data_IF_993568213402
#
_entry.id   IF_993568213402
#
_cell.length_a   1.000
_cell.length_b   1.000
_cell.length_c   1.000
_cell.angle_alpha   90.00
_cell.angle_beta   90.00
_cell.angle_gamma   90.00
#
_symmetry.space_group_name_H-M   'P 1'
#
loop_
_entity.id
_entity.type
_entity.pdbx_description
1 polymer ?
#
# COMPACT_ATOMS: atom_id res chain seq x y z
N UNK A 1 18.04 16.21 6.96
CA UNK A 1 17.96 16.16 5.34
C UNK A 1 17.06 14.71 5.13
N UNK A 2 15.81 14.39 4.43
CA UNK A 2 15.39 12.94 4.13
C UNK A 2 16.51 11.72 3.08
N UNK A 3 16.43 11.04 3.75
CA UNK A 3 17.81 10.08 2.13
C UNK A 3 17.13 9.66 1.21
N UNK A 4 17.66 9.64 0.13
CA UNK A 4 16.79 9.34 -1.30
C UNK A 4 15.71 8.26 -0.96
N UNK A 5 15.99 7.03 0.01
CA UNK A 5 14.99 6.11 -0.37
C UNK A 5 13.76 6.61 0.88
N UNK A 6 14.03 7.39 1.45
CA UNK A 6 13.06 8.46 2.25
C UNK A 6 11.79 9.04 1.16
N UNK A 7 12.59 9.92 0.65
CA UNK A 7 12.32 10.93 -0.71
C UNK A 7 11.34 9.75 -1.50
N UNK A 8 12.22 8.66 -2.27
CA UNK A 8 11.49 7.80 -2.84
C UNK A 8 10.15 7.23 -2.56
N UNK A 9 10.38 6.77 -1.14
CA UNK A 9 9.01 6.34 -0.69
C UNK A 9 7.43 7.70 -0.57
N UNK A 10 8.53 9.01 0.25
CA UNK A 10 7.28 9.61 0.12
C UNK A 10 6.70 10.55 -1.26
N UNK A 11 7.25 10.12 -2.12
CA UNK A 11 6.92 10.10 -3.61
C UNK A 11 5.97 9.49 -3.78
N UNK A 12 6.31 7.94 -3.57
CA UNK A 12 5.17 6.66 -3.71
C UNK A 12 3.80 7.07 -3.51
N UNK A 13 3.71 7.53 -1.92
CA UNK A 13 2.33 7.73 -1.52
C UNK A 13 1.60 8.83 -2.24
N UNK A 14 2.28 9.82 -2.30
CA UNK A 14 1.99 11.73 -3.23
C UNK A 14 1.20 10.84 -4.97
N UNK A 15 2.20 10.11 -5.23
CA UNK A 15 1.81 9.96 -6.51
C UNK A 15 0.62 8.62 -6.90
N UNK A 16 0.24 8.02 -5.36
CA UNK A 16 -1.22 6.78 -5.43
C UNK A 16 -1.78 7.72 -4.96
N UNK A 17 -1.72 8.98 -4.32
CA UNK A 17 -2.86 10.14 -3.76
C UNK A 17 -3.26 10.60 -5.16
N UNK A 18 -2.32 10.53 -5.70
CA UNK A 18 -2.43 11.86 -6.61
C UNK A 18 -2.82 10.64 -8.36
N UNK A 19 -2.84 9.72 -8.05
CA UNK A 19 -3.61 8.43 -9.57
C UNK A 19 -2.25 8.71 -10.48
N UNK A 20 -0.93 9.15 -10.48
CA UNK A 20 -0.18 9.10 -10.87
C UNK A 20 0.58 7.66 -11.20
N UNK A 21 -0.05 7.03 -12.01
CA UNK A 21 0.63 5.51 -12.22
C UNK A 21 2.13 5.35 -12.71
N UNK A 22 2.68 6.39 -13.51
CA UNK A 22 3.86 6.38 -14.18
C UNK A 22 4.87 6.41 -12.66
N UNK A 23 4.40 7.35 -11.97
CA UNK A 23 5.53 8.40 -10.68
C UNK A 23 5.12 6.68 -9.57
N UNK A 24 3.98 5.73 -9.19
CA UNK A 24 3.94 5.01 -8.56
C UNK A 24 5.03 3.48 -9.14
N UNK A 25 4.84 3.39 -10.57
CA UNK A 25 5.49 2.32 -10.98
C UNK A 25 7.37 2.68 -10.88
N UNK A 26 8.08 4.14 -10.78
CA UNK A 26 9.24 4.55 -10.33
C UNK A 26 9.87 4.04 -9.89
N UNK A 27 9.06 3.80 -8.74
CA UNK A 27 10.21 3.60 -6.96
C UNK A 27 10.40 2.06 -7.09
N UNK A 28 9.81 1.15 -8.25
CA UNK A 28 10.11 -0.85 -8.45
C UNK A 28 10.94 -1.05 -9.31
N UNK A 29 11.80 -1.87 -8.54
CA UNK A 29 12.46 -2.98 -9.50
C UNK A 29 12.14 -4.04 -10.48
N UNK A 30 12.17 -3.83 -11.05
CA UNK A 30 11.85 -5.09 -12.28
C UNK A 30 11.11 -6.38 -11.44
N UNK A 31 12.10 -6.66 -10.48
CA UNK A 31 11.96 -7.70 -9.88
C UNK A 31 11.37 -7.78 -8.49
N UNK A 32 10.55 -6.10 -8.31
CA UNK A 32 10.05 -6.39 -6.99
C UNK A 32 9.45 -7.66 -6.22
N UNK A 33 9.57 -7.80 -4.86
CA UNK A 33 8.13 -8.51 -4.35
C UNK A 33 7.69 -7.98 -3.38
N UNK A 34 6.25 -8.15 -3.47
CA UNK A 34 4.93 -7.08 -2.63
C UNK A 34 4.87 -8.51 -1.83
N UNK A 35 4.85 -8.45 -0.36
CA UNK A 35 3.93 -9.64 0.28
C UNK A 35 2.62 -8.55 0.92
N UNK A 36 1.47 -8.65 0.65
CA UNK A 36 0.42 -8.34 1.19
C UNK A 36 -0.06 -9.14 2.28
N UNK A 37 -0.89 -8.10 3.39
CA UNK A 37 -1.55 -8.52 4.19
C UNK A 37 -3.00 -9.61 3.27
N UNK A 38 -3.13 -10.59 4.43
CA UNK A 38 -4.69 -11.40 4.06
C UNK A 38 -5.49 -10.39 3.77
N UNK A 39 -5.67 -9.54 2.83
CA UNK A 39 -6.98 -9.06 2.83
C UNK A 39 -7.85 -9.26 1.35
N UNK A 40 -8.72 -9.85 0.95
CA UNK A 40 -9.21 -10.37 -0.06
C UNK A 40 -9.98 -8.53 -0.65
N UNK A 41 -9.98 -8.80 -2.33
CA UNK A 41 -9.11 -9.84 -3.23
C UNK A 41 -7.28 -9.63 -3.06
N UNK A 42 -6.75 -8.75 -2.55
CA UNK A 42 -4.91 -8.53 -2.52
C UNK A 42 -4.97 -9.30 -1.26
N UNK A 43 -4.55 -10.77 -1.60
CA UNK A 43 -3.37 -11.10 -0.59
C UNK A 43 -2.52 -12.05 -1.29
N UNK A 44 -1.08 -12.47 -0.53
CA UNK A 44 -0.82 -13.24 -0.09
C UNK A 44 0.57 -12.01 -0.77
N UNK A 45 1.63 -13.29 -1.95
CA UNK A 45 2.99 -12.83 -2.64
C UNK A 45 2.96 -12.43 -4.12
N UNK A 46 3.81 -11.31 -4.07
CA UNK A 46 3.25 -10.85 -6.16
C UNK A 46 5.15 -10.69 -6.12
N UNK A 47 5.41 -11.26 -7.50
CA UNK A 47 6.93 -10.77 -7.86
C UNK A 47 6.57 -10.31 -8.96
N UNK A 48 7.48 -9.42 -9.10
CA UNK A 48 8.10 -8.69 -10.52
C UNK A 48 6.91 -7.65 -10.77
N UNK A 49 7.37 -6.80 -11.11
CA UNK A 49 6.90 -5.11 -11.22
C UNK A 49 5.44 -5.55 -11.83
N UNK A 50 5.07 -5.86 -12.95
CA UNK A 50 4.10 -5.91 -13.50
C UNK A 50 3.04 -6.71 -12.74
N UNK A 51 3.50 -7.80 -12.19
CA UNK A 51 2.61 -8.28 -11.09
C UNK A 51 2.00 -7.12 -9.91
N UNK A 52 3.15 -6.65 -8.92
CA UNK A 52 3.06 -5.54 -8.31
C UNK A 52 1.98 -4.43 -9.04
N UNK A 53 2.13 -3.99 -9.91
CA UNK A 53 1.27 -2.92 -10.79
C UNK A 53 -0.09 -3.77 -10.75
N UNK A 54 -0.10 -4.09 -11.46
CA UNK A 54 -1.50 -4.91 -12.34
C UNK A 54 -2.71 -5.29 -11.11
N UNK A 55 -1.88 -6.73 -10.53
CA UNK A 55 -2.64 -7.52 -9.66
C UNK A 55 -2.69 -6.63 -7.74
N UNK A 56 -1.19 -6.38 -7.38
CA UNK A 56 -1.81 -5.80 -5.81
C UNK A 56 -2.58 -4.41 -6.29
N UNK A 57 -1.57 -3.72 -7.09
CA UNK A 57 -1.82 -2.06 -6.57
C UNK A 57 -2.90 -1.68 -7.41
N UNK A 58 -3.46 -2.79 -8.85
CA UNK A 58 -4.44 -1.97 -9.87
C UNK A 58 -5.54 -2.73 -9.07
N UNK A 59 -5.30 -3.77 -8.42
CA UNK A 59 -6.79 -4.47 -7.58
C UNK A 59 -7.43 -3.30 -6.62
N UNK A 60 -6.33 -3.02 -6.02
CA UNK A 60 -6.89 -2.15 -4.99
C UNK A 60 -7.52 -0.76 -5.58
N UNK A 61 -7.25 -0.10 -6.66
CA UNK A 61 -7.93 1.12 -7.70
C UNK A 61 -9.08 0.10 -7.62
N UNK A 62 -8.89 -1.01 -8.33
CA UNK A 62 -9.79 -1.07 -9.13
C UNK A 62 -11.40 -1.52 -8.38
N UNK A 63 -11.10 -2.13 -7.01
CA UNK A 63 -11.93 -2.11 -6.16
C UNK A 63 -12.60 -1.69 -5.47
N UNK A 64 -11.88 -0.76 -4.76
CA UNK A 64 -12.09 0.37 -3.51
C UNK A 64 -11.50 1.70 -3.79
N UNK A 65 -12.04 1.76 -5.48
CA UNK A 65 -11.86 3.52 -5.76
C UNK A 65 -10.94 4.28 -5.41
N UNK A 66 -10.83 5.40 -4.48
CA UNK A 66 -9.57 6.23 -4.06
C UNK A 66 -9.41 5.60 -2.96
N UNK A 67 -9.34 5.08 -2.85
CA UNK A 67 -8.06 4.27 -1.13
C UNK A 67 -7.03 4.99 -1.31
N UNK A 68 -6.19 4.95 -0.66
CA UNK A 68 -4.72 5.49 -0.56
C UNK A 68 -4.55 5.71 0.86
N UNK A 69 -2.86 5.42 1.17
CA UNK A 69 -2.22 5.94 2.17
C UNK A 69 -1.84 6.64 2.78
N UNK A 70 -2.50 7.29 3.55
CA UNK A 70 -1.69 8.22 4.56
C UNK A 70 -0.81 7.88 5.28
N UNK A 71 0.57 8.58 5.07
CA UNK A 71 2.06 8.35 6.17
C UNK A 71 1.47 9.30 7.05
N UNK A 72 1.67 8.46 8.05
CA UNK A 72 1.85 9.05 9.66
C UNK A 72 2.83 9.47 9.90
N UNK A 73 4.02 8.36 10.01
CA UNK A 73 5.38 8.39 9.92
C UNK A 73 6.34 7.53 8.95
N UNK A 74 7.02 7.93 8.54
CA UNK A 74 8.11 7.49 7.96
C UNK A 74 9.27 7.57 8.45
N UNK A 75 9.88 6.06 8.69
CA UNK A 75 11.23 5.90 9.35
C UNK A 75 12.36 5.40 8.86
N UNK A 76 13.86 6.20 8.60
CA UNK A 76 14.77 5.98 7.62
C UNK A 76 15.66 4.76 8.42
N UNK A 77 16.09 3.98 7.66
CA UNK A 77 16.49 2.52 8.44
C UNK A 77 17.65 1.90 7.67
N UNK A 78 18.11 2.92 6.86
CA UNK A 78 19.08 3.25 5.70
C UNK A 78 19.13 2.52 4.71
N UNK A 79 19.01 1.11 4.41
CA UNK A 79 18.39 0.71 3.06
C UNK A 79 16.75 -0.01 3.59
N UNK A 80 16.35 0.11 4.70
CA UNK A 80 15.08 -0.33 4.72
C UNK A 80 14.05 1.62 5.38
N UNK A 81 13.40 1.46 4.62
CA UNK A 81 12.02 2.17 5.33
C UNK A 81 11.04 1.83 5.70
N UNK A 82 10.90 2.43 7.27
CA UNK A 82 8.98 1.93 7.17
C UNK A 82 8.52 2.96 7.45
N UNK A 83 6.79 2.76 6.80
CA UNK A 83 5.72 3.54 6.88
C UNK A 83 5.06 3.18 8.28
N UNK A 84 4.28 3.88 8.99
CA UNK A 84 3.33 4.02 9.64
C UNK A 84 2.30 4.62 9.41
N UNK A 85 1.34 4.08 8.91
CA UNK A 85 -0.11 5.35 8.71
C UNK A 85 -1.48 4.17 8.46
N UNK A 86 -2.56 5.26 7.65
CA UNK A 86 -3.32 4.59 7.80
C UNK A 86 -4.24 4.83 6.24
N UNK A 87 -5.44 3.75 5.98
CA UNK A 87 -6.06 3.85 4.93
C UNK A 87 -6.89 4.79 5.02
N UNK A 88 -7.08 5.63 4.02
CA UNK A 88 -8.09 7.02 3.62
C UNK A 88 -8.51 6.99 2.66
N UNK A 89 -9.51 7.77 2.41
CA UNK A 89 -10.80 7.64 1.10
C UNK A 89 -10.06 8.84 0.33
N UNK A 90 -10.18 8.89 -1.10
CA UNK A 90 -9.51 10.33 -1.97
C UNK A 90 -11.02 11.01 -1.76
N UNK A 91 -12.15 10.31 -2.36
CA UNK A 91 -13.41 11.15 -2.35
C UNK A 91 -14.07 11.59 -0.82
N UNK A 92 -14.41 12.80 -0.42
CA UNK A 92 -15.04 13.34 0.48
C UNK A 92 -16.83 13.08 0.01
N UNK A 93 -16.97 11.93 0.16
CA UNK A 93 -18.01 11.57 0.11
C UNK A 93 -18.81 11.44 1.60
N UNK A 94 -20.31 11.35 1.67
CA UNK A 94 -20.96 11.10 2.87
C UNK A 94 -20.31 9.61 3.70
N UNK A 95 -19.41 9.03 3.02
CA UNK A 95 -19.34 7.72 3.66
C UNK A 95 -18.58 7.45 4.77
N UNK A 96 -17.99 6.70 5.60
CA UNK A 96 -16.96 6.40 6.80
C UNK A 96 -15.56 6.59 6.22
N UNK A 97 -14.80 7.25 7.19
CA UNK A 97 -13.69 7.40 6.94
C UNK A 97 -13.16 5.87 7.36
N UNK A 98 -12.25 5.93 6.35
CA UNK A 98 -11.61 4.09 6.89
C UNK A 98 -10.62 4.41 7.81
N UNK A 99 -10.56 3.75 8.73
CA UNK A 99 -9.67 4.11 9.92
C UNK A 99 -8.40 2.78 10.16
N UNK A 100 -8.28 1.76 8.92
CA UNK A 100 -7.51 0.83 8.79
C UNK A 100 -6.07 1.42 9.31
N UNK A 101 -5.47 0.89 10.28
CA UNK A 101 -3.67 1.34 10.65
C UNK A 101 -2.55 0.10 9.25
N UNK A 102 -1.67 0.97 8.85
CA UNK A 102 -1.00 -0.22 7.77
C UNK A 102 0.47 0.30 8.46
N UNK A 103 1.35 -0.72 8.06
CA UNK A 103 2.64 -0.72 8.56
C UNK A 103 3.26 -1.13 7.10
N UNK A 104 3.83 -0.24 6.16
CA UNK A 104 4.81 -0.85 5.32
C UNK A 104 6.26 -0.59 4.93
N UNK A 105 6.99 -1.87 5.12
CA UNK A 105 8.49 -2.42 5.09
C UNK A 105 8.98 -2.03 3.55
N UNK A 106 10.02 -1.00 3.29
CA UNK A 106 10.18 -1.35 2.12
C UNK A 106 11.75 -1.47 2.15
N UNK A 107 12.41 -2.24 1.38
CA UNK A 107 13.74 -2.76 1.05
C UNK A 107 14.22 -2.10 -0.29
N UNK A 108 15.32 -1.27 -0.35
CA UNK A 108 15.84 -0.70 -1.59
C UNK A 108 17.52 -1.28 -1.78
N UNK A 109 17.66 -1.63 -2.75
CA UNK A 109 18.57 -2.04 -3.27
C UNK A 109 18.81 -1.02 -4.72
N UNK A 110 20.35 -0.49 -4.74
CA UNK A 110 20.61 0.36 -6.21
C UNK A 110 19.43 1.59 -6.61
N UNK A 111 18.89 2.32 -5.58
CA UNK A 111 17.84 3.13 -5.38
C UNK A 111 16.10 3.04 -6.08
N UNK A 112 16.44 1.24 -5.57
CA UNK A 112 15.00 1.04 -6.52
C UNK A 112 14.71 -0.43 -5.14
N UNK A 113 13.34 0.03 -4.78
CA UNK A 113 12.47 -0.93 -4.12
C UNK A 113 12.39 -1.88 -4.77
N UNK A 114 13.30 -3.26 -3.88
CA UNK A 114 12.87 -4.65 -4.49
C UNK A 114 12.19 -5.79 -3.60
N UNK A 115 11.45 -4.61 -2.50
CA UNK A 115 10.82 -5.76 -1.23
C UNK A 115 9.90 -4.80 -1.09
N UNK A 116 8.83 -5.09 -0.42
CA UNK A 116 7.69 -4.70 0.47
C UNK A 116 6.72 -5.43 1.20
N UNK A 117 6.72 -5.28 2.31
CA UNK A 117 5.64 -5.91 3.27
C UNK A 117 4.78 -5.26 4.02
N UNK A 118 3.94 -5.58 3.56
CA UNK A 118 2.27 -4.77 4.10
C UNK A 118 1.80 -5.81 4.97
N UNK A 119 1.72 -4.93 6.32
CA UNK A 119 0.84 -4.99 7.31
C UNK A 119 0.13 -4.56 7.85
N UNK A 120 -1.41 -5.05 7.48
CA UNK A 120 -2.81 -3.65 7.65
C UNK A 120 -3.55 -4.36 8.71
N UNK A 121 -4.29 -3.87 9.46
CA UNK A 121 -5.30 -4.05 10.40
C UNK A 121 -6.39 -4.68 9.66
N UNK A 122 -6.29 -6.19 9.45
CA UNK A 122 -7.46 -6.91 8.61
C UNK A 122 -8.54 -6.91 8.58
N UNK A 123 -9.13 -6.93 10.20
CA UNK A 123 -10.00 -6.73 10.99
C UNK A 123 -10.90 -5.75 10.36
N UNK A 124 -10.62 -4.39 10.83
CA UNK A 124 -10.91 -3.49 10.56
C UNK A 124 -11.04 -3.07 9.34
N UNK A 125 -10.19 -3.16 8.47
CA UNK A 125 -9.88 -3.27 6.77
C UNK A 125 -11.82 -3.54 6.34
N UNK A 126 -11.63 -5.21 6.75
CA UNK A 126 -12.60 -6.25 6.83
C UNK A 126 -13.87 -5.69 6.67
N UNK A 127 -14.01 -5.08 8.01
CA UNK A 127 -15.29 -4.56 8.81
C UNK A 127 -15.76 -3.20 7.63
N UNK A 128 -14.62 -2.68 7.26
CA UNK A 128 -15.12 -1.34 6.62
C UNK A 128 -15.19 -1.52 4.72
N UNK A 129 -15.18 -2.44 5.09
CA UNK A 129 -15.44 -3.28 3.29
C UNK A 129 -16.76 -4.43 3.42
N UNK A 130 -17.17 -4.67 4.83
CA UNK A 130 -18.31 -5.43 4.52
C UNK A 130 -18.24 -6.85 4.85
N UNK A 131 -16.80 -7.01 4.83
CA UNK A 131 -15.95 -8.51 4.69
C UNK A 131 -16.32 -9.11 6.15
N UNK A 132 -16.07 -10.35 7.07
CA UNK A 132 -15.91 -10.81 7.73
C UNK A 132 -13.98 -10.95 7.71
N UNK A 133 -13.84 -10.69 9.47
CA UNK A 133 -12.53 -10.89 9.91
C UNK A 133 -11.81 -12.43 9.21
N UNK A 134 -10.66 -11.60 8.48
CA UNK A 134 -9.75 -12.36 7.35
C UNK A 134 -10.58 -12.62 6.02
N UNK A 135 -11.68 -11.76 5.61
CA UNK A 135 -12.10 -11.59 4.67
C UNK A 135 -12.80 -12.98 3.83
N UNK A 136 -13.62 -14.32 4.76
CA UNK A 136 -13.83 -15.02 4.21
C UNK A 136 -15.30 -15.01 3.64
N UNK A 137 -15.70 -14.09 4.11
CA UNK A 137 -17.38 -14.00 3.78
C UNK A 137 -18.07 -12.54 4.35
N UNK A 138 -19.16 -12.28 3.76
CA UNK A 138 -19.18 -10.80 3.85
C UNK A 138 -20.09 -11.06 5.30
N UNK A 139 -19.75 -9.43 6.01
CA UNK A 139 -20.32 -9.34 7.61
C UNK A 139 -21.84 -9.00 7.03
N UNK A 140 -22.98 -10.04 7.67
CA UNK A 140 -24.09 -9.02 7.30
C UNK A 140 -24.76 -8.48 8.66
#
# INVERSE_FOLDING_TARGET
MASSNVQAVTSFYESIKKRDMPGVAAIFADDVVWVASHIPPVEGTYTGKQAVLGQALGRIVANWGGIYVQPDRIIDAGDQVVVLGRYREAAAGPGETIEARTVHAWTFKDGKAVRVEQLTDTEKFAHAFGLSPAGRYPVS
#
